data_IF_783888699284
#
_entry.id   IF_783888699284
#
_cell.length_a   1.000
_cell.length_b   1.000
_cell.length_c   1.000
_cell.angle_alpha   90.00
_cell.angle_beta   90.00
_cell.angle_gamma   90.00
#
_symmetry.space_group_name_H-M   'P 1'
#
loop_
_entity.id
_entity.type
_entity.pdbx_description
1 polymer ?
#
# COMPACT_ATOMS: atom_id res chain seq x y z
N UNK A 1 7.73 -23.45 22.29
CA UNK A 1 8.82 -23.43 21.01
C UNK A 1 8.04 -24.08 19.84
N UNK A 2 6.92 -23.00 19.47
CA UNK A 2 5.92 -23.79 18.43
C UNK A 2 6.58 -23.54 16.90
N UNK A 3 7.52 -24.63 15.87
CA UNK A 3 7.18 -23.88 14.63
C UNK A 3 6.33 -24.00 13.92
N UNK A 4 6.11 -22.54 13.59
CA UNK A 4 5.85 -22.14 12.07
C UNK A 4 5.82 -22.98 11.09
N UNK A 5 5.62 -24.02 10.69
CA UNK A 5 5.77 -24.95 9.92
C UNK A 5 4.65 -24.44 8.72
N UNK A 6 4.95 -23.26 7.53
CA UNK A 6 5.00 -22.96 6.75
C UNK A 6 3.85 -24.27 5.85
N UNK A 7 3.15 -24.33 4.80
CA UNK A 7 3.00 -25.09 3.88
C UNK A 7 4.31 -25.71 3.14
N UNK A 8 5.13 -27.26 3.46
CA UNK A 8 5.75 -27.40 2.70
C UNK A 8 5.84 -27.39 1.01
N UNK A 9 5.68 -26.61 0.37
CA UNK A 9 5.64 -27.08 -0.81
C UNK A 9 6.64 -28.00 -1.71
N UNK A 10 5.80 -29.02 -2.07
CA UNK A 10 7.20 -29.62 -3.32
C UNK A 10 8.21 -28.60 -4.62
N UNK A 11 9.15 -29.29 -4.58
CA UNK A 11 9.62 -28.22 -6.09
C UNK A 11 8.86 -27.99 -7.33
N UNK A 12 7.72 -28.73 -7.48
CA UNK A 12 6.65 -28.18 -8.54
C UNK A 12 5.74 -27.14 -8.21
N UNK A 13 5.03 -26.74 -7.22
CA UNK A 13 4.33 -26.35 -6.31
C UNK A 13 5.38 -24.88 -6.37
N UNK A 14 6.67 -25.01 -6.01
CA UNK A 14 7.31 -23.71 -6.37
C UNK A 14 7.77 -23.23 -7.55
N UNK A 15 8.27 -24.11 -8.17
CA UNK A 15 8.40 -23.57 -10.01
C UNK A 15 6.80 -23.02 -10.32
N UNK A 16 5.73 -23.79 -10.40
CA UNK A 16 4.55 -23.00 -10.45
C UNK A 16 3.99 -21.61 -10.02
N UNK A 17 4.71 -21.39 -8.71
CA UNK A 17 4.43 -20.30 -8.23
C UNK A 17 5.40 -19.40 -8.70
N UNK A 18 6.52 -19.22 -8.85
CA UNK A 18 7.66 -18.72 -9.25
C UNK A 18 6.85 -18.34 -10.90
N UNK A 19 6.87 -19.22 -11.62
CA UNK A 19 5.95 -18.77 -12.72
C UNK A 19 5.21 -17.71 -12.88
N UNK A 20 4.00 -18.21 -11.59
CA UNK A 20 2.96 -17.35 -11.73
C UNK A 20 3.31 -16.00 -11.17
N UNK A 21 4.38 -15.20 -10.42
CA UNK A 21 4.49 -14.44 -9.99
C UNK A 21 5.27 -13.67 -11.11
N UNK A 22 6.28 -14.02 -12.00
CA UNK A 22 6.99 -13.53 -13.08
C UNK A 22 5.81 -13.12 -13.98
N UNK A 23 5.05 -14.15 -14.41
CA UNK A 23 3.87 -14.04 -15.40
C UNK A 23 3.42 -12.43 -14.94
N UNK A 24 2.80 -12.44 -13.78
CA UNK A 24 2.40 -11.48 -13.31
C UNK A 24 2.97 -10.27 -13.32
N UNK A 25 4.35 -10.02 -13.07
CA UNK A 25 4.97 -8.88 -12.95
C UNK A 25 5.55 -8.64 -14.49
N UNK A 26 5.98 -9.26 -15.28
CA UNK A 26 6.06 -9.40 -16.95
C UNK A 26 4.84 -8.87 -17.41
N UNK A 27 3.60 -9.03 -17.30
CA UNK A 27 2.35 -8.48 -17.65
C UNK A 27 1.62 -7.22 -17.20
N UNK A 28 2.33 -7.33 -15.81
CA UNK A 28 2.00 -5.63 -15.44
C UNK A 28 2.91 -4.92 -15.88
N UNK A 29 4.09 -5.54 -16.67
CA UNK A 29 4.95 -4.03 -17.05
C UNK A 29 4.43 -4.01 -18.97
N UNK A 30 4.01 -5.15 -19.18
CA UNK A 30 3.54 -5.46 -20.98
C UNK A 30 2.65 -4.38 -21.05
N UNK A 31 1.32 -4.51 -20.23
CA UNK A 31 0.20 -3.92 -20.15
C UNK A 31 0.88 -2.40 -19.75
N UNK A 32 1.57 -1.64 -18.93
CA UNK A 32 1.98 -0.36 -18.82
C UNK A 32 2.85 -0.27 -20.24
N UNK A 33 3.32 -0.83 -20.58
CA UNK A 33 4.08 -0.28 -22.32
C UNK A 33 3.27 -0.56 -23.22
N UNK A 34 2.39 -1.20 -23.33
CA UNK A 34 0.98 -1.07 -24.32
C UNK A 34 0.07 0.25 -23.85
N UNK A 35 -0.02 0.41 -22.54
CA UNK A 35 -1.29 1.88 -22.39
C UNK A 35 -0.58 2.93 -22.61
N UNK A 36 0.60 3.38 -22.26
CA UNK A 36 2.14 4.01 -22.19
C UNK A 36 1.35 5.56 -23.58
N UNK A 37 1.26 4.60 -24.89
CA UNK A 37 1.29 5.50 -25.68
C UNK A 37 -0.03 5.97 -26.12
N UNK A 38 -1.01 5.05 -25.42
CA UNK A 38 -2.37 5.60 -25.70
C UNK A 38 -3.38 6.11 -24.34
N UNK A 39 -2.71 6.54 -23.27
CA UNK A 39 -3.08 6.30 -21.64
C UNK A 39 -4.29 8.01 -21.98
N UNK A 40 -3.99 8.76 -22.60
CA UNK A 40 -4.65 9.78 -22.69
C UNK A 40 -5.94 10.08 -24.08
N UNK A 41 -5.51 9.06 -24.83
CA UNK A 41 -6.86 8.99 -26.11
C UNK A 41 -8.15 8.38 -25.68
N UNK A 42 -8.98 9.07 -26.28
CA UNK A 42 -10.31 8.03 -26.59
C UNK A 42 -10.05 7.34 -27.51
N UNK A 43 -10.96 6.28 -27.55
CA UNK A 43 -11.18 5.00 -28.30
C UNK A 43 -11.40 4.96 -30.05
N UNK A 44 -11.84 6.29 -30.14
CA UNK A 44 -11.88 6.16 -31.63
C UNK A 44 -10.12 7.13 -32.21
N UNK A 45 -9.81 8.05 -30.84
CA UNK A 45 -8.44 8.42 -31.73
C UNK A 45 -7.65 7.33 -31.31
N UNK A 46 -7.33 6.21 -31.00
CA UNK A 46 -6.63 4.66 -30.58
C UNK A 46 -7.07 4.04 -32.11
N UNK A 47 -7.89 3.95 -32.19
CA UNK A 47 -8.24 3.28 -33.66
C UNK A 47 -7.77 4.11 -35.11
N UNK A 48 -7.85 5.48 -35.04
CA UNK A 48 -7.25 6.09 -36.21
C UNK A 48 -6.00 6.23 -35.90
N UNK A 49 -5.14 6.18 -35.02
CA UNK A 49 -3.37 5.92 -35.03
C UNK A 49 -3.31 4.58 -35.05
N UNK A 50 -4.12 3.77 -34.93
CA UNK A 50 -3.47 2.01 -33.99
C UNK A 50 -4.27 1.07 -35.17
N UNK A 51 -5.03 1.56 -35.63
CA UNK A 51 -6.48 1.15 -36.66
C UNK A 51 -7.32 0.19 -35.76
N UNK A 52 -8.53 -0.35 -36.21
CA UNK A 52 -9.59 -0.97 -35.59
C UNK A 52 -9.23 -1.81 -34.82
N UNK A 53 -8.28 -2.55 -34.38
CA UNK A 53 -7.73 -3.83 -33.22
C UNK A 53 -7.08 -2.53 -31.96
N UNK A 54 -6.85 -1.91 -32.48
CA UNK A 54 -6.67 -0.47 -31.28
C UNK A 54 -4.57 -1.57 -30.97
N UNK A 55 -3.85 -1.05 -30.28
CA UNK A 55 -2.52 -0.85 -29.85
C UNK A 55 -2.01 -3.18 -29.68
N UNK A 56 -1.86 -3.70 -30.77
CA UNK A 56 -1.17 -4.72 -31.10
C UNK A 56 -0.40 -4.94 -30.73
N UNK A 57 0.65 -4.03 -30.85
CA UNK A 57 2.46 -4.34 -30.19
C UNK A 57 3.01 -3.03 -29.70
N UNK A 58 3.99 -2.94 -29.15
CA UNK A 58 4.49 -2.25 -28.32
C UNK A 58 5.10 -0.84 -29.28
N UNK A 59 4.59 0.56 -29.04
CA UNK A 59 4.70 1.51 -29.73
C UNK A 59 5.57 2.06 -29.07
N UNK A 60 6.06 3.42 -29.57
CA UNK A 60 7.08 4.78 -29.32
C UNK A 60 6.09 5.62 -28.01
N UNK A 61 6.72 5.53 -26.78
CA UNK A 61 6.30 6.42 -25.85
C UNK A 61 7.79 6.93 -24.91
N UNK A 62 7.44 8.16 -24.82
CA UNK A 62 8.80 8.38 -24.00
C UNK A 62 10.42 8.26 -24.63
N UNK A 63 10.02 7.90 -25.79
CA UNK A 63 11.33 8.55 -26.97
C UNK A 63 11.88 7.35 -27.22
N UNK A 64 11.07 5.82 -27.00
CA UNK A 64 11.63 4.49 -26.99
C UNK A 64 10.11 3.91 -27.04
N UNK A 65 10.31 2.73 -27.87
CA UNK A 65 9.33 1.61 -27.74
C UNK A 65 9.68 0.65 -26.75
N UNK A 66 8.01 0.56 -26.52
CA UNK A 66 7.77 -0.24 -25.21
C UNK A 66 8.38 0.53 -23.87
N UNK A 67 8.42 1.82 -23.93
CA UNK A 67 8.30 2.40 -22.85
C UNK A 67 7.27 2.04 -21.43
N UNK A 68 7.63 1.61 -20.49
CA UNK A 68 6.98 1.48 -18.71
C UNK A 68 7.25 2.78 -18.42
N UNK A 69 5.84 3.23 -17.37
CA UNK A 69 5.45 4.16 -16.55
C UNK A 69 6.06 4.07 -15.78
N UNK A 70 5.59 5.37 -14.78
CA UNK A 70 5.35 5.13 -13.10
C UNK A 70 4.79 4.07 -12.07
N UNK A 71 3.84 3.59 -13.31
CA UNK A 71 3.14 2.66 -12.75
C UNK A 71 4.18 1.20 -12.28
N UNK A 72 4.73 0.93 -13.52
CA UNK A 72 5.76 -0.15 -13.42
C UNK A 72 6.85 0.15 -12.11
N UNK A 73 7.29 1.44 -12.25
CA UNK A 73 7.95 1.85 -11.18
C UNK A 73 7.35 1.85 -9.90
N UNK A 74 5.98 1.88 -9.88
CA UNK A 74 5.83 1.59 -8.74
C UNK A 74 5.93 0.09 -7.97
N UNK A 75 5.05 -0.76 -8.85
CA UNK A 75 5.07 -1.80 -8.60
C UNK A 75 6.24 -2.91 -7.95
N UNK A 76 7.90 -2.27 -8.89
CA UNK A 76 8.53 -3.02 -8.37
C UNK A 76 9.39 -2.44 -7.51
N UNK A 77 9.10 -0.85 -6.58
CA UNK A 77 9.09 -0.26 -5.15
C UNK A 77 8.67 -1.23 -4.56
N UNK A 78 7.26 -1.52 -4.96
CA UNK A 78 6.47 -2.34 -4.12
C UNK A 78 7.11 -3.28 -3.21
N UNK A 79 7.30 -4.57 -4.87
CA UNK A 79 8.00 -5.64 -4.52
C UNK A 79 8.96 -5.23 -3.29
N UNK A 80 10.13 -4.50 -3.54
CA UNK A 80 11.21 -4.24 -3.12
C UNK A 80 10.89 -4.14 -1.62
N UNK A 81 9.69 -2.75 -1.04
CA UNK A 81 9.25 -3.06 0.20
C UNK A 81 8.43 -4.45 0.98
N UNK A 82 7.77 -5.03 0.16
CA UNK A 82 7.33 -6.15 0.35
C UNK A 82 8.54 -7.50 0.84
N UNK A 83 9.87 -7.42 -0.19
CA UNK A 83 10.51 -8.07 0.26
C UNK A 83 11.87 -7.73 1.33
N UNK A 84 11.78 -6.69 1.69
CA UNK A 84 12.31 -6.14 2.74
C UNK A 84 11.05 -6.29 3.85
N UNK A 85 10.09 -6.33 3.99
CA UNK A 85 9.23 -6.55 4.86
C UNK A 85 9.16 -8.31 5.57
N UNK A 86 9.53 -9.34 4.57
CA UNK A 86 9.45 -10.34 4.85
C UNK A 86 10.90 -10.55 5.22
N UNK A 87 12.05 -9.85 4.92
CA UNK A 87 13.23 -9.93 5.55
C UNK A 87 13.42 -9.52 6.88
N UNK A 88 12.72 -8.82 7.16
CA UNK A 88 12.81 -8.30 9.07
C UNK A 88 11.75 -8.98 9.48
N UNK A 89 10.81 -9.76 8.72
CA UNK A 89 10.12 -10.66 9.82
C UNK A 89 10.81 -11.67 10.71
N UNK A 90 12.07 -11.94 10.02
CA UNK A 90 13.11 -13.33 10.65
C UNK A 90 13.76 -12.77 11.61
N UNK A 91 13.86 -11.39 11.79
CA UNK A 91 14.31 -10.82 12.68
C UNK A 91 13.38 -10.05 13.48
N UNK A 92 12.22 -10.42 13.58
CA UNK A 92 11.56 -10.11 14.64
C UNK A 92 11.20 -8.46 14.64
N UNK A 93 11.28 -7.66 13.73
CA UNK A 93 11.13 -6.10 13.32
C UNK A 93 10.50 -5.62 12.39
N UNK A 94 9.19 -6.49 12.52
CA UNK A 94 8.10 -6.88 11.10
C UNK A 94 7.20 -5.51 11.10
N UNK A 95 7.08 -4.65 10.74
CA UNK A 95 6.04 -3.06 10.31
C UNK A 95 6.09 -3.14 8.59
N UNK A 96 5.06 -4.15 7.99
CA UNK A 96 5.15 -3.81 6.92
C UNK A 96 4.73 -2.32 6.09
N UNK A 97 4.16 -2.02 6.61
CA UNK A 97 3.55 -0.66 6.60
C UNK A 97 4.98 0.52 5.98
N UNK A 98 5.76 0.40 7.18
CA UNK A 98 6.81 0.99 7.42
C UNK A 98 7.47 1.06 6.42
N UNK A 99 7.58 -0.49 5.72
CA UNK A 99 8.41 -0.84 5.04
C UNK A 99 8.49 -0.60 3.05
N UNK A 100 6.91 -0.41 3.56
CA UNK A 100 6.27 -0.17 2.24
C UNK A 100 6.40 1.52 1.84
N UNK A 101 6.19 2.13 3.13
CA UNK A 101 6.21 3.66 2.89
C UNK A 101 7.88 4.02 2.38
N UNK A 102 8.77 3.65 3.60
CA UNK A 102 9.89 3.45 2.92
C UNK A 102 10.56 3.40 1.61
N UNK A 103 9.83 2.40 1.02
CA UNK A 103 10.05 1.85 -0.27
C UNK A 103 9.55 2.85 -1.50
N UNK A 104 8.37 3.44 -0.76
CA UNK A 104 7.73 4.52 -1.78
C UNK A 104 8.05 5.74 -1.90
N UNK A 105 8.91 6.26 -0.48
CA UNK A 105 9.69 7.24 -0.16
C UNK A 105 11.04 7.17 -1.35
N UNK A 106 11.55 5.91 -1.51
CA UNK A 106 12.61 5.79 -2.26
C UNK A 106 12.51 6.38 -3.83
N UNK A 107 11.42 5.34 -4.27
CA UNK A 107 10.44 5.41 -5.35
C UNK A 107 10.19 7.12 -5.78
N UNK A 108 9.68 7.37 -4.35
CA UNK A 108 9.34 9.22 -4.87
C UNK A 108 10.81 10.25 -4.88
N UNK A 109 11.75 9.43 -4.49
CA UNK A 109 12.79 10.48 -4.39
C UNK A 109 13.61 10.21 -5.85
N UNK A 110 13.64 8.75 -6.87
CA UNK A 110 13.73 8.96 -8.35
C UNK A 110 13.06 9.68 -9.00
N UNK A 111 12.02 9.92 -8.69
CA UNK A 111 10.91 11.03 -9.30
C UNK A 111 11.73 12.58 -9.22
N UNK A 112 12.29 12.97 -8.37
CA UNK A 112 13.29 14.28 -8.05
C UNK A 112 14.54 14.22 -8.46
N UNK A 113 15.29 13.35 -7.69
CA UNK A 113 16.60 13.40 -8.14
C UNK A 113 17.17 13.05 -9.41
N UNK A 114 18.06 13.89 -9.66
CA UNK A 114 18.55 13.98 -11.40
C UNK A 114 19.33 12.26 -11.65
N UNK A 115 19.64 11.61 -10.26
CA UNK A 115 20.59 9.98 -10.68
C UNK A 115 20.41 9.31 -9.04
N UNK A 116 20.97 8.24 -9.18
CA UNK A 116 21.02 7.52 -8.41
C UNK A 116 22.49 8.11 -6.47
N UNK A 117 22.44 8.78 -6.30
CA UNK A 117 22.65 8.90 -5.16
C UNK A 117 23.43 7.65 -4.26
N UNK A 118 25.10 7.19 -4.63
CA UNK A 118 25.50 6.05 -4.21
C UNK A 118 26.09 5.92 -2.80
N UNK A 119 25.95 7.56 -2.21
CA UNK A 119 26.09 7.13 -0.28
C UNK A 119 24.86 6.92 -0.10
N UNK A 120 24.03 6.96 -0.39
CA UNK A 120 22.50 6.40 0.56
C UNK A 120 22.09 5.18 0.14
N UNK A 121 23.16 4.35 1.56
CA UNK A 121 23.49 2.97 1.39
C UNK A 121 22.08 2.49 1.65
N UNK A 122 21.33 2.98 2.47
CA UNK A 122 20.04 2.37 2.94
C UNK A 122 18.95 2.28 1.49
N UNK A 123 18.96 3.06 0.40
CA UNK A 123 18.37 3.12 -0.53
C UNK A 123 17.87 1.81 -1.35
N UNK A 124 18.86 0.93 -1.45
CA UNK A 124 19.38 -0.36 -2.30
C UNK A 124 19.28 -0.49 -3.42
N UNK A 125 19.61 -1.77 -4.25
CA UNK A 125 19.77 -1.76 -5.14
C UNK A 125 18.51 -0.98 -6.51
N UNK A 126 17.58 -1.15 -6.07
CA UNK A 126 16.68 -0.84 -7.04
C UNK A 126 16.72 0.87 -7.18
N UNK A 127 16.70 1.57 -6.11
CA UNK A 127 16.89 3.25 -6.41
C UNK A 127 18.59 3.48 -6.83
N UNK A 128 19.26 2.18 -6.83
CA UNK A 128 20.17 3.02 -8.10
C UNK A 128 20.74 2.58 -9.45
N UNK A 129 19.14 2.07 -9.93
CA UNK A 129 19.07 1.60 -11.26
C UNK A 129 18.30 2.87 -11.97
N UNK A 130 19.53 4.15 -13.00
CA UNK A 130 19.37 4.95 -13.77
C UNK A 130 18.38 5.39 -14.18
N UNK A 131 17.67 3.87 -14.75
CA UNK A 131 16.14 4.36 -15.57
C UNK A 131 14.80 4.31 -14.61
N UNK A 132 14.99 4.59 -13.57
CA UNK A 132 14.00 4.61 -12.53
C UNK A 132 14.05 5.99 -12.76
N UNK A 133 14.79 7.01 -12.43
CA UNK A 133 15.15 8.15 -12.48
C UNK A 133 14.10 9.15 -13.65
N UNK A 134 13.88 8.13 -14.89
CA UNK A 134 13.06 8.50 -16.16
C UNK A 134 11.73 9.05 -15.24
N UNK A 135 11.19 9.86 -15.22
CA UNK A 135 9.96 10.50 -14.80
C UNK A 135 9.00 10.24 -16.16
N UNK A 136 8.18 9.71 -15.71
CA UNK A 136 7.13 8.97 -17.08
C UNK A 136 5.49 9.08 -16.32
N UNK A 137 4.82 10.22 -16.47
CA UNK A 137 3.48 10.34 -15.74
C UNK A 137 3.18 10.08 -14.99
N UNK A 138 3.93 10.12 -13.47
CA UNK A 138 3.35 9.99 -12.55
C UNK A 138 2.64 11.21 -11.86
N UNK A 139 1.54 11.38 -11.90
CA UNK A 139 0.30 12.46 -11.08
C UNK A 139 1.10 13.08 -10.08
N UNK A 140 0.86 14.45 -10.37
CA UNK A 140 1.18 15.50 -9.03
C UNK A 140 0.65 14.99 -7.72
N UNK A 141 -0.42 14.24 -7.47
CA UNK A 141 -1.17 13.90 -6.61
C UNK A 141 -0.26 13.27 -6.10
N UNK A 142 -0.23 11.43 -6.02
CA UNK A 142 1.07 10.57 -6.34
C UNK A 142 2.41 11.13 -5.60
N UNK A 143 2.81 12.06 -6.26
CA UNK A 143 4.04 12.62 -5.84
C UNK A 143 4.44 13.05 -4.35
N UNK A 144 2.88 14.22 -4.08
CA UNK A 144 2.66 14.66 -2.96
C UNK A 144 2.36 13.45 -1.81
N UNK A 145 1.57 12.77 -1.72
CA UNK A 145 1.30 11.45 -1.27
C UNK A 145 2.61 10.56 -1.01
N UNK A 146 2.97 10.14 -1.74
CA UNK A 146 3.88 9.11 -2.01
C UNK A 146 5.81 9.91 -0.90
N UNK A 147 5.80 11.00 -1.44
CA UNK A 147 6.91 11.67 -1.34
C UNK A 147 6.82 12.38 0.22
N UNK A 148 5.91 12.53 1.01
CA UNK A 148 5.63 13.03 2.02
C UNK A 148 6.22 12.64 3.41
N UNK A 149 6.53 13.27 4.20
CA UNK A 149 7.49 12.45 5.37
C UNK A 149 6.12 11.81 6.52
N UNK A 150 5.01 12.66 6.51
CA UNK A 150 3.69 11.81 7.48
C UNK A 150 3.02 11.16 6.99
N UNK A 151 3.08 9.91 6.81
CA UNK A 151 2.17 8.66 6.45
C UNK A 151 0.66 9.07 6.82
N UNK A 152 -0.38 9.32 5.80
CA UNK A 152 -1.82 9.04 5.90
C UNK A 152 -1.77 7.67 6.95
N UNK A 153 -3.39 8.58 7.40
CA UNK A 153 -3.98 7.13 8.05
C UNK A 153 -5.61 6.39 7.13
N UNK A 154 -5.94 5.40 7.44
CA UNK A 154 -7.59 5.52 6.93
C UNK A 154 -8.44 6.49 7.40
N UNK A 155 -8.11 7.40 8.56
CA UNK A 155 -9.44 8.16 9.07
C UNK A 155 -8.73 9.66 8.16
N UNK A 156 -7.24 10.11 7.97
CA UNK A 156 -7.21 10.93 7.46
C UNK A 156 -5.83 10.76 6.54
N UNK A 157 -6.46 10.15 4.96
CA UNK A 157 -5.88 10.23 4.08
C UNK A 157 -5.19 11.11 3.56
N UNK A 158 -3.98 10.90 2.91
CA UNK A 158 -3.46 11.75 2.17
C UNK A 158 -3.98 12.31 1.00
N UNK A 159 -4.54 11.62 -0.08
CA UNK A 159 -5.49 11.94 -0.95
C UNK A 159 -6.30 11.22 -1.19
N UNK A 160 -8.14 11.91 -0.36
CA UNK A 160 -8.83 11.41 -0.53
C UNK A 160 -10.01 11.88 -1.57
N UNK A 161 -10.50 10.68 -2.43
CA UNK A 161 -11.55 10.80 -3.12
C UNK A 161 -10.22 11.02 -4.29
N UNK A 162 -9.61 10.76 -4.83
CA UNK A 162 -8.36 10.12 -6.30
C UNK A 162 -8.81 8.94 -6.53
N UNK A 163 -9.40 9.36 -7.15
CA UNK A 163 -9.34 7.94 -8.66
C UNK A 163 -8.22 8.02 -9.45
N UNK A 164 -7.66 6.69 -9.61
CA UNK A 164 -6.51 6.57 -10.61
C UNK A 164 -6.36 5.49 -10.88
N UNK A 165 -5.56 4.59 -11.26
CA UNK A 165 -4.63 3.53 -11.99
C UNK A 165 -3.86 3.14 -11.24
N UNK A 166 -2.83 4.38 -10.36
CA UNK A 166 -1.97 4.17 -9.36
C UNK A 166 -2.16 2.83 -8.18
N UNK A 167 -3.66 3.06 -7.66
CA UNK A 167 -3.84 1.93 -6.88
C UNK A 167 -3.52 0.51 -7.07
N UNK A 168 -3.70 0.47 -7.99
CA UNK A 168 -3.61 -1.61 -8.61
C UNK A 168 -1.81 -1.53 -8.76
N UNK A 169 -0.64 -1.18 -9.61
CA UNK A 169 0.59 -1.65 -9.25
C UNK A 169 1.13 -1.47 -7.86
N UNK A 170 0.83 -0.71 -6.71
CA UNK A 170 0.44 -0.85 -5.47
C UNK A 170 -0.08 -2.02 -4.33
N UNK A 171 -1.23 -2.79 -5.54
CA UNK A 171 -2.08 -3.69 -4.65
C UNK A 171 -1.52 -5.16 -4.80
N UNK A 172 -1.57 -5.09 -6.65
CA UNK A 172 -1.39 -6.46 -7.31
C UNK A 172 0.13 -7.01 -6.21
N UNK A 173 0.99 -6.61 -6.03
CA UNK A 173 1.91 -7.28 -5.23
C UNK A 173 1.71 -8.33 -4.05
N UNK A 174 0.97 -7.41 -3.10
CA UNK A 174 0.12 -8.41 -1.68
C UNK A 174 -0.26 -9.74 -2.49
N UNK A 175 -1.21 -10.04 -3.85
CA UNK A 175 -2.00 -11.02 -3.91
C UNK A 175 -0.70 -12.14 -4.34
N UNK A 176 0.38 -11.35 -4.77
CA UNK A 176 1.62 -12.29 -5.14
C UNK A 176 2.64 -13.23 -3.61
N UNK A 177 2.28 -12.69 -2.82
CA UNK A 177 2.58 -13.43 -1.16
C UNK A 177 1.77 -14.30 -0.87
N UNK A 178 2.78 -15.13 -0.81
CA UNK A 178 2.70 -16.46 -0.08
C UNK A 178 2.20 -16.21 0.99
N UNK A 179 0.94 -16.57 2.25
CA UNK A 179 0.95 -16.61 3.79
C UNK A 179 0.98 -15.06 4.32
N UNK A 180 0.64 -14.21 3.05
CA UNK A 180 -0.12 -12.98 3.28
C UNK A 180 -1.46 -12.83 3.90
N UNK A 181 -1.60 -12.87 5.23
CA UNK A 181 -3.08 -12.99 5.66
C UNK A 181 -3.26 -11.19 6.41
N UNK A 182 -3.96 -10.67 6.03
CA UNK A 182 -3.46 -8.78 6.52
C UNK A 182 -4.46 -9.20 7.63
N UNK A 183 -5.41 -9.55 7.94
CA UNK A 183 -6.24 -9.40 9.17
C UNK A 183 -5.86 -9.92 10.54
N UNK A 184 -5.30 -10.62 10.97
CA UNK A 184 -4.83 -11.41 12.06
C UNK A 184 -4.08 -10.84 13.15
N UNK A 185 -3.80 -9.46 13.17
CA UNK A 185 -2.80 -8.56 14.55
C UNK A 185 -3.95 -7.52 14.72
N UNK A 186 -4.80 -7.26 14.03
CA UNK A 186 -5.43 -5.89 14.85
C UNK A 186 -6.69 -6.30 15.71
N UNK A 187 -6.94 -7.37 15.36
CA UNK A 187 -8.53 -7.92 16.44
C UNK A 187 -7.80 -8.57 18.15
N UNK A 188 -6.37 -8.71 18.20
CA UNK A 188 -5.44 -9.15 19.28
C UNK A 188 -5.45 -8.40 20.78
N UNK A 189 -5.74 -7.15 19.91
CA UNK A 189 -5.57 -6.08 21.25
C UNK A 189 -7.09 -5.56 21.71
N UNK A 190 -8.13 -5.80 21.62
CA UNK A 190 -9.11 -5.82 21.94
C UNK A 190 -10.57 -6.61 22.67
N UNK A 191 -9.71 -7.31 22.95
CA UNK A 191 -9.91 -8.59 23.92
C UNK A 191 -8.92 -8.89 25.05
N UNK A 192 -8.50 -7.28 25.57
CA UNK A 192 -7.85 -8.01 27.37
C UNK A 192 -8.34 -6.49 27.41
N UNK A 193 -8.82 -5.83 28.29
CA UNK A 193 -9.13 -4.90 28.80
C UNK A 193 -10.75 -4.30 28.89
N UNK A 194 -11.72 -5.02 29.48
CA UNK A 194 -12.45 -4.50 30.43
C UNK A 194 -13.22 -5.80 31.06
N UNK A 195 -12.80 -5.98 32.27
CA UNK A 195 -13.30 -6.52 33.50
C UNK A 195 -13.77 -5.81 34.90
N UNK A 196 -14.37 -5.30 34.96
CA UNK A 196 -14.36 -4.10 36.46
C UNK A 196 -15.40 -4.80 37.22
N UNK A 197 -14.96 -5.90 37.89
CA UNK A 197 -14.92 -6.61 39.20
C UNK A 197 -15.47 -5.21 40.16
N UNK A 198 -16.30 -4.78 40.93
CA UNK A 198 -15.82 -4.21 42.38
C UNK A 198 -15.51 -5.30 43.30
N UNK A 199 -14.14 -4.22 44.22
CA UNK A 199 -14.20 -5.33 45.61
C UNK A 199 -15.30 -5.03 46.65
N UNK A 200 -16.11 -5.99 47.19
CA UNK A 200 -16.91 -6.22 48.15
C UNK A 200 -16.07 -5.94 49.62
N UNK A 201 -16.77 -5.09 50.36
CA UNK A 201 -17.06 -4.54 51.80
C UNK A 201 -15.59 -3.81 52.27
N UNK A 202 -16.37 -3.39 53.89
CA UNK A 202 -17.70 -3.37 54.47
C UNK A 202 -17.53 -1.92 55.49
N UNK A 203 -18.35 -1.32 56.24
CA UNK A 203 -18.71 0.00 56.34
C UNK A 203 -18.27 0.98 57.19
N UNK A 204 -19.15 2.29 57.13
CA UNK A 204 -19.32 2.93 58.09
C UNK A 204 -20.71 4.25 58.15
N UNK A 205 -21.45 3.88 58.96
CA UNK A 205 -22.35 4.81 59.57
C UNK A 205 -23.13 6.31 59.41
N UNK A 206 -24.07 6.22 59.15
CA UNK A 206 -25.10 7.08 60.13
C UNK A 206 -25.60 8.44 59.14
N UNK A 207 -26.45 8.31 59.36
CA UNK A 207 -27.87 9.52 59.48
C UNK A 207 -28.49 9.90 58.03
N UNK A 208 -30.01 9.59 57.52
CA UNK A 208 -31.19 10.11 58.07
C UNK A 208 -31.84 11.41 57.85
N UNK A 209 -32.37 11.34 56.93
CA UNK A 209 -33.25 12.36 56.28
C UNK A 209 -32.82 13.62 55.86
N UNK A 210 -33.95 14.14 54.43
CA UNK A 210 -35.59 14.00 54.68
C UNK A 210 -35.91 14.18 53.25
N UNK A 211 -37.32 13.49 52.80
CA UNK A 211 -37.71 13.94 51.65
C UNK A 211 -38.54 15.64 51.92
N UNK A 212 -38.01 16.16 50.55
CA UNK A 212 -39.46 16.96 50.44
C UNK A 212 -39.17 17.70 48.99
N UNK A 213 -40.31 17.36 48.38
CA UNK A 213 -40.57 17.68 46.58
C UNK A 213 -40.91 18.86 46.91
N UNK A 214 -40.33 19.64 45.98
CA UNK A 214 -41.63 21.03 45.58
C UNK A 214 -41.80 21.08 44.34
N UNK A 215 -42.78 20.92 43.59
CA UNK A 215 -43.26 21.04 42.27
C UNK A 215 -44.30 22.62 42.35
N UNK A 216 -43.66 23.43 41.35
CA UNK A 216 -44.00 24.52 41.83
C UNK A 216 -43.65 25.27 40.18
N UNK A 217 -44.99 25.94 39.45
CA UNK A 217 -45.71 26.69 38.89
C UNK A 217 -45.77 26.20 36.93
N UNK A 218 -46.56 26.56 36.55
CA UNK A 218 -47.31 26.84 35.32
C UNK A 218 -48.96 27.19 35.90
N UNK A 219 -49.86 28.08 36.08
CA UNK A 219 -49.98 29.07 35.61
C UNK A 219 -50.98 28.77 34.60
N UNK A 220 -52.41 29.38 34.32
CA UNK A 220 -53.03 29.74 33.67
C UNK A 220 -54.91 29.64 34.22
N UNK A 221 -55.56 30.69 34.95
CA UNK A 221 -56.40 31.66 34.40
C UNK A 221 -57.43 30.95 34.40
#
# INVERSE_FOLDING_TARGET
MGATGGPVWGRVEQQDFRSRVRGALLGAAVGDALGAPVDGLGIEEIRAAHGPDGVVDLAAAYGRRGAVTHLTQLTLFTVDGLIRAQVRRDTGARHPPTDLRRAYLRWAATQRDWGPDLRRKEDGWLAHEEWLHARRDPTRTLLLGLGDEVMGTLDAPKSPGVAGPEVLPRSVPFGLLVGWEPARRAARRRVRGADPRPPDGVPLGGRVRRHRARAGLRRES
#
